data_IF_053089104958
#
_entry.id   IF_053089104958
#
_cell.length_a   1.000
_cell.length_b   1.000
_cell.length_c   1.000
_cell.angle_alpha   90.00
_cell.angle_beta   90.00
_cell.angle_gamma   90.00
#
_symmetry.space_group_name_H-M   'P 1'
#
loop_
_entity.id
_entity.type
_entity.pdbx_description
1 polymer ?
#
# COMPACT_ATOMS: atom_id res chain seq x y z
N UNK A 1 -0.93 15.28 -6.88
CA UNK A 1 -0.75 16.38 -7.10
C UNK A 1 0.24 16.51 -8.30
N UNK A 2 0.30 17.60 -9.32
CA UNK A 2 1.27 18.19 -10.31
C UNK A 2 2.70 18.24 -9.36
N UNK A 3 2.11 18.52 -7.96
CA UNK A 3 3.66 18.89 -7.40
C UNK A 3 4.24 17.63 -7.20
N UNK A 4 3.19 16.64 -6.05
CA UNK A 4 4.07 15.27 -5.90
C UNK A 4 4.57 14.74 -7.23
N UNK A 5 3.87 14.77 -8.19
CA UNK A 5 4.59 13.98 -9.88
C UNK A 5 5.74 14.29 -10.13
N UNK A 6 5.94 15.66 -10.40
CA UNK A 6 7.02 16.37 -10.25
C UNK A 6 7.92 15.84 -9.47
N UNK A 7 7.89 16.08 -7.85
CA UNK A 7 8.89 15.78 -6.85
C UNK A 7 9.15 14.06 -7.37
N UNK A 8 8.31 13.30 -7.24
CA UNK A 8 8.49 12.08 -7.47
C UNK A 8 9.66 11.41 -8.37
N UNK A 9 8.97 12.21 -9.81
CA UNK A 9 9.59 12.04 -10.92
C UNK A 9 11.51 11.80 -10.68
N UNK A 10 11.64 13.57 -10.15
CA UNK A 10 12.89 13.97 -9.97
C UNK A 10 13.46 13.08 -9.05
N UNK A 11 12.71 12.89 -8.27
CA UNK A 11 13.88 11.00 -7.39
C UNK A 11 14.35 10.11 -8.20
N UNK A 12 13.41 9.27 -8.66
CA UNK A 12 13.22 8.42 -9.30
C UNK A 12 14.40 8.45 -10.57
N UNK A 13 14.44 10.02 -11.45
CA UNK A 13 15.02 10.01 -12.33
C UNK A 13 16.63 9.92 -11.54
N UNK A 14 16.82 11.20 -10.87
CA UNK A 14 18.32 11.36 -9.85
C UNK A 14 18.57 10.06 -9.70
N UNK A 15 18.18 9.23 -8.84
CA UNK A 15 18.24 7.68 -8.03
C UNK A 15 18.87 6.71 -9.50
N UNK A 16 17.85 6.49 -10.46
CA UNK A 16 18.44 5.81 -11.78
C UNK A 16 19.52 6.32 -12.17
N UNK A 17 20.19 7.87 -12.51
CA UNK A 17 21.21 7.99 -13.16
C UNK A 17 22.35 8.04 -12.22
N UNK A 18 22.32 8.12 -10.98
CA UNK A 18 23.43 8.48 -9.92
C UNK A 18 24.00 7.12 -8.97
N UNK A 19 22.88 6.56 -8.60
CA UNK A 19 22.95 5.67 -7.72
C UNK A 19 22.54 3.94 -8.24
N UNK A 20 22.03 4.10 -9.09
CA UNK A 20 21.67 2.67 -9.57
C UNK A 20 20.34 2.77 -10.66
N UNK A 21 21.08 2.00 -11.86
CA UNK A 21 19.98 1.69 -12.91
C UNK A 21 19.27 0.45 -12.51
N UNK A 22 18.10 0.91 -12.90
CA UNK A 22 17.10 0.33 -12.55
C UNK A 22 16.23 0.08 -13.82
N UNK A 23 15.54 -1.68 -13.87
CA UNK A 23 14.68 -1.27 -15.29
C UNK A 23 13.07 -1.20 -14.62
N UNK A 24 12.76 -1.25 -13.50
CA UNK A 24 11.29 -1.26 -13.01
C UNK A 24 11.78 -1.11 -11.30
N UNK A 25 10.44 -1.15 -10.69
CA UNK A 25 10.45 -0.44 -9.46
C UNK A 25 8.89 -1.33 -9.12
N UNK A 26 9.45 -1.99 -7.85
CA UNK A 26 8.55 -2.22 -6.72
C UNK A 26 8.15 -1.50 -5.91
N UNK A 27 6.34 -0.90 -5.83
CA UNK A 27 6.12 0.21 -4.86
C UNK A 27 5.37 -0.71 -3.69
N UNK A 28 5.94 -1.23 -2.46
CA UNK A 28 5.31 -1.39 -1.17
C UNK A 28 4.66 -0.85 -0.28
N UNK A 29 4.17 -0.86 0.59
CA UNK A 29 3.13 -0.20 1.89
C UNK A 29 2.25 0.61 1.61
N UNK A 30 2.14 0.43 -0.12
CA UNK A 30 1.06 1.86 -0.38
C UNK A 30 -0.74 1.92 0.02
N UNK A 31 -0.92 0.83 0.91
CA UNK A 31 -2.34 1.31 1.65
C UNK A 31 -2.67 2.34 1.46
N UNK A 32 -1.71 3.43 2.68
CA UNK A 32 -0.23 3.16 3.13
C UNK A 32 -0.46 2.97 4.35
N UNK A 33 0.77 2.19 4.77
CA UNK A 33 0.60 1.13 6.04
C UNK A 33 1.48 1.97 6.40
N UNK A 34 1.07 2.00 8.08
CA UNK A 34 1.70 2.78 9.14
C UNK A 34 1.73 1.65 10.42
N UNK A 35 2.88 1.75 10.93
CA UNK A 35 3.07 0.84 12.31
C UNK A 35 2.32 1.82 13.76
N UNK A 36 1.13 1.31 14.15
CA UNK A 36 1.36 1.59 15.32
C UNK A 36 0.02 2.73 15.54
N UNK A 37 -0.59 3.52 14.56
CA UNK A 37 -1.57 4.20 14.42
C UNK A 37 -2.23 3.70 15.31
N UNK A 38 -2.94 5.04 16.22
CA UNK A 38 -3.76 5.09 17.60
C UNK A 38 -2.96 4.17 18.85
N UNK A 39 -1.60 3.24 18.52
CA UNK A 39 -1.28 2.54 19.86
C UNK A 39 -0.46 3.67 20.39
N UNK A 40 -0.26 2.88 21.81
CA UNK A 40 0.29 3.71 22.86
C UNK A 40 2.10 3.00 22.53
N UNK A 41 1.95 1.77 22.43
CA UNK A 41 3.11 1.25 22.76
C UNK A 41 2.68 0.02 21.34
N UNK A 42 3.24 0.05 20.01
CA UNK A 42 3.73 -0.43 19.36
C UNK A 42 4.40 -1.85 18.96
N UNK A 43 4.26 -3.02 18.41
CA UNK A 43 5.16 -4.13 18.76
C UNK A 43 7.09 -3.77 18.12
N UNK A 44 7.06 -2.80 17.72
CA UNK A 44 8.33 -2.27 17.34
C UNK A 44 9.18 -0.94 18.53
N UNK A 45 8.10 -0.63 19.41
CA UNK A 45 8.06 0.13 20.47
C UNK A 45 10.02 -0.43 21.04
N UNK A 46 10.85 0.94 20.66
CA UNK A 46 12.01 0.88 21.52
C UNK A 46 12.37 1.44 22.98
N UNK A 47 12.40 0.85 23.97
CA UNK A 47 13.06 1.40 25.44
C UNK A 47 13.77 2.75 25.53
N UNK A 48 14.71 2.57 24.69
CA UNK A 48 15.70 3.94 24.44
C UNK A 48 15.44 4.20 23.29
N UNK A 49 15.14 5.56 23.28
CA UNK A 49 15.58 6.71 22.22
C UNK A 49 13.34 7.33 22.16
N UNK A 50 13.22 8.26 20.81
CA UNK A 50 12.36 8.92 20.94
C UNK A 50 11.39 8.16 19.74
N UNK A 51 10.29 7.67 20.20
CA UNK A 51 9.28 6.63 19.99
C UNK A 51 7.98 7.79 20.03
N UNK A 52 7.51 7.66 18.29
CA UNK A 52 6.39 8.33 18.12
C UNK A 52 5.20 7.65 17.09
N UNK A 53 4.15 7.66 17.83
CA UNK A 53 2.87 6.75 16.61
C UNK A 53 1.89 7.91 16.37
N UNK A 54 1.61 7.65 15.01
CA UNK A 54 1.04 8.76 15.37
C UNK A 54 -0.82 8.37 15.68
N UNK A 55 -1.61 9.27 16.02
CA UNK A 55 -2.77 9.61 17.17
C UNK A 55 -3.30 10.45 16.65
N UNK A 56 -4.52 9.37 16.15
CA UNK A 56 -5.51 9.80 14.86
C UNK A 56 -6.80 10.67 16.51
N UNK A 57 -7.19 12.01 15.79
CA UNK A 57 -8.30 12.25 16.67
C UNK A 57 -9.98 11.69 16.82
N UNK A 58 -10.16 12.36 17.58
CA UNK A 58 -11.83 11.06 17.64
C UNK A 58 -12.92 12.15 16.58
N UNK A 59 -12.82 11.95 15.80
CA UNK A 59 -13.88 12.01 15.11
C UNK A 59 -14.77 10.78 13.94
N UNK A 60 -15.81 11.18 13.58
CA UNK A 60 -17.07 10.26 13.32
C UNK A 60 -16.46 9.83 11.85
N UNK A 61 -15.33 10.14 11.85
CA UNK A 61 -14.64 9.87 9.93
C UNK A 61 -13.78 8.41 10.34
N UNK A 62 -13.10 8.61 11.71
CA UNK A 62 -12.48 7.54 11.85
C UNK A 62 -12.94 6.47 12.96
N UNK A 63 -14.68 6.98 13.47
CA UNK A 63 -15.20 6.13 14.08
C UNK A 63 -16.52 6.23 13.47
N UNK A 64 -16.95 5.76 12.52
CA UNK A 64 -18.06 5.61 11.87
C UNK A 64 -19.34 5.26 12.57
N UNK A 65 -20.36 5.65 12.39
CA UNK A 65 -21.91 5.14 13.10
C UNK A 65 -22.01 3.51 12.71
N UNK A 66 -21.31 3.29 11.30
CA UNK A 66 -21.53 1.72 10.92
C UNK A 66 -20.29 1.76 10.49
N UNK A 67 -19.74 0.59 11.44
CA UNK A 67 -18.09 0.39 11.12
C UNK A 67 -17.88 -0.69 10.35
N UNK A 68 -16.93 -0.74 9.21
CA UNK A 68 -16.90 -2.21 8.58
C UNK A 68 -15.62 -3.00 8.94
N UNK A 69 -16.03 -4.25 8.05
CA UNK A 69 -14.73 -5.52 8.10
C UNK A 69 -12.89 -4.53 8.97
N UNK A 70 -12.77 -3.29 8.25
CA UNK A 70 -11.57 -2.71 8.41
C UNK A 70 -11.44 -2.61 9.60
N UNK A 71 -12.36 -2.13 10.30
CA UNK A 71 -12.34 -1.60 11.60
C UNK A 71 -12.71 -2.83 12.87
N UNK A 72 -13.50 -3.62 12.14
CA UNK A 72 -13.31 -5.08 13.11
C UNK A 72 -12.28 -5.96 13.80
N UNK A 73 -11.65 -5.93 12.42
CA UNK A 73 -10.38 -6.84 12.17
C UNK A 73 -9.16 -6.96 13.23
N UNK A 74 -9.24 -5.66 14.38
CA UNK A 74 -8.06 -5.52 15.03
C UNK A 74 -8.99 -5.47 16.23
N UNK A 75 -10.19 -5.40 16.71
CA UNK A 75 -11.07 -5.67 17.92
C UNK A 75 -10.81 -6.72 18.55
N UNK A 76 -10.03 -8.02 17.99
CA UNK A 76 -9.97 -9.11 18.78
C UNK A 76 -8.62 -8.89 19.35
N UNK A 77 -7.40 -8.35 18.39
CA UNK A 77 -5.69 -7.95 18.67
C UNK A 77 -5.86 -6.74 19.38
N UNK A 78 -6.18 -5.60 20.22
CA UNK A 78 -6.47 -4.52 20.32
C UNK A 78 -6.75 -4.49 21.38
N UNK A 79 -6.81 -4.07 22.88
CA UNK A 79 -7.01 -3.78 24.22
C UNK A 79 -7.93 -2.63 24.14
N UNK A 80 -8.63 -2.42 22.91
CA UNK A 80 -9.50 -1.14 22.74
C UNK A 80 -10.33 -1.35 21.53
N UNK A 81 -11.64 -0.62 21.18
CA UNK A 81 -12.01 -0.92 20.25
C UNK A 81 -11.44 -0.15 18.79
N UNK A 82 -11.30 -1.32 17.56
CA UNK A 82 -10.59 -1.04 16.29
C UNK A 82 -11.56 0.55 15.52
N UNK A 83 -10.45 1.39 15.34
CA UNK A 83 -10.75 2.49 13.93
C UNK A 83 -10.37 2.25 12.84
N UNK A 84 -10.55 3.13 11.70
CA UNK A 84 -10.70 2.67 10.30
C UNK A 84 -9.05 2.88 10.25
N UNK A 85 -8.73 4.32 11.31
CA UNK A 85 -6.98 4.76 10.73
C UNK A 85 -6.22 3.74 11.88
N UNK A 86 -6.39 2.80 12.17
CA UNK A 86 -6.03 1.75 12.82
C UNK A 86 -4.48 0.98 11.44
N UNK A 87 -3.79 1.38 11.61
CA UNK A 87 -2.53 0.84 10.97
C UNK A 87 -2.49 1.68 9.60
N UNK A 88 -3.39 2.70 9.17
CA UNK A 88 -3.00 3.97 8.44
C UNK A 88 -3.22 4.91 8.95
N UNK A 89 -3.18 6.32 8.41
CA UNK A 89 -3.19 7.56 8.36
C UNK A 89 -4.35 7.77 8.89
N UNK A 90 -4.97 9.13 9.42
CA UNK A 90 -6.15 9.31 10.17
C UNK A 90 -7.28 9.67 8.66
N UNK A 91 -8.29 9.40 8.88
CA UNK A 91 -9.49 9.29 8.00
C UNK A 91 -9.67 10.77 7.67
N UNK A 92 -9.63 11.92 9.35
CA UNK A 92 -9.71 13.21 8.72
C UNK A 92 -8.18 14.23 7.60
N UNK A 93 -7.17 13.27 7.69
CA UNK A 93 -5.80 13.35 6.58
C UNK A 93 -6.67 14.08 5.54
N UNK A 94 -6.51 15.55 5.20
CA UNK A 94 -6.47 15.89 3.71
C UNK A 94 -5.23 15.84 2.59
N UNK A 95 -5.87 15.81 1.35
CA UNK A 95 -4.99 15.23 0.02
C UNK A 95 -5.47 15.71 -1.10
N UNK A 96 -4.71 15.73 -1.69
CA UNK A 96 -5.31 16.51 -3.56
C UNK A 96 -4.29 17.54 -3.33
N UNK A 97 -5.13 17.67 -5.04
CA UNK A 97 -4.34 19.62 -4.69
C UNK A 97 -5.53 20.71 -4.04
N UNK A 98 -4.69 22.15 -3.90
CA UNK A 98 -5.68 22.97 -3.33
C UNK A 98 -6.82 23.83 -4.10
N UNK A 99 -7.80 23.23 -3.27
CA UNK A 99 -8.79 23.70 -4.08
C UNK A 99 -9.12 25.52 -3.86
N UNK A 100 -8.62 25.90 -5.61
CA UNK A 100 -8.97 27.63 -5.61
C UNK A 100 -10.08 28.36 -4.35
N UNK A 101 -11.48 27.68 -4.55
CA UNK A 101 -12.18 28.33 -3.63
C UNK A 101 -12.13 28.15 -2.21
N UNK A 102 -11.23 27.37 -1.80
CA UNK A 102 -11.22 27.21 -0.48
C UNK A 102 -10.19 27.09 0.43
N UNK A 103 -9.07 27.21 -0.45
CA UNK A 103 -7.35 27.20 -0.01
C UNK A 103 -7.20 25.92 0.55
N UNK A 104 -7.20 24.95 0.39
CA UNK A 104 -7.06 23.38 0.89
C UNK A 104 -7.16 22.85 0.47
N UNK A 105 -6.30 21.54 0.54
CA UNK A 105 -6.96 20.54 -0.19
C UNK A 105 -8.01 19.81 -0.30
N UNK A 106 -8.36 19.33 -1.42
CA UNK A 106 -9.63 18.63 -2.14
C UNK A 106 -10.17 17.81 -1.08
N UNK A 107 -9.10 16.51 -1.03
CA UNK A 107 -10.22 15.55 -0.37
C UNK A 107 -9.95 14.99 0.68
N UNK A 108 -10.60 14.22 1.87
CA UNK A 108 -10.21 13.67 2.92
C UNK A 108 -9.38 12.18 2.81
N UNK A 109 -8.70 11.78 3.48
CA UNK A 109 -8.27 10.54 3.15
C UNK A 109 -9.21 9.46 3.81
N UNK A 110 -10.50 9.83 4.26
CA UNK A 110 -11.89 8.59 4.32
C UNK A 110 -12.23 8.38 3.33
N UNK A 111 -11.90 9.57 2.51
CA UNK A 111 -12.97 9.30 0.66
C UNK A 111 -11.73 8.66 -0.26
N UNK A 112 -10.95 8.53 -0.09
CA UNK A 112 -9.68 8.20 -0.78
C UNK A 112 -8.60 7.60 -0.63
N UNK A 113 -9.00 6.46 0.54
CA UNK A 113 -8.02 5.77 1.39
C UNK A 113 -7.50 4.51 0.12
N UNK A 114 -8.51 3.62 -0.21
CA UNK A 114 -8.44 2.78 -1.32
C UNK A 114 -7.97 3.44 -2.42
N UNK A 115 -7.75 4.71 -2.81
CA UNK A 115 -6.77 5.24 -3.90
C UNK A 115 -5.28 5.57 -4.14
N UNK A 116 -5.09 5.21 -2.39
CA UNK A 116 -3.36 5.85 -2.45
C UNK A 116 -2.64 5.11 -2.93
N UNK A 117 -2.33 3.90 -3.04
CA UNK A 117 -1.76 3.16 -3.59
C UNK A 117 -1.71 3.09 -5.61
N UNK A 118 -3.39 3.27 -5.99
CA UNK A 118 -3.91 3.40 -7.26
C UNK A 118 -3.14 4.73 -8.06
N UNK A 119 -3.48 5.91 -7.18
CA UNK A 119 -2.61 7.13 -7.48
C UNK A 119 -1.36 7.39 -7.43
N UNK A 120 -0.40 6.54 -6.72
CA UNK A 120 0.74 6.69 -6.62
C UNK A 120 1.35 5.97 -7.86
N UNK A 121 0.37 4.97 -8.74
CA UNK A 121 0.96 3.69 -9.53
C UNK A 121 1.15 3.99 -11.15
N UNK A 122 0.38 5.27 -11.23
CA UNK A 122 0.66 6.05 -12.39
C UNK A 122 1.51 7.15 -12.52
N UNK A 123 1.64 7.95 -11.60
CA UNK A 123 3.33 8.38 -11.84
C UNK A 123 4.89 7.64 -11.38
N UNK A 124 4.67 6.32 -10.83
CA UNK A 124 5.71 5.76 -10.78
C UNK A 124 6.26 5.28 -12.25
N UNK A 125 5.37 4.85 -12.95
CA UNK A 125 5.40 4.17 -14.25
C UNK A 125 5.78 5.35 -15.35
N UNK A 126 5.46 6.75 -15.38
CA UNK A 126 5.40 7.69 -16.11
C UNK A 126 7.10 8.16 -15.22
N UNK A 127 7.28 8.48 -14.34
CA UNK A 127 8.64 8.19 -13.50
C UNK A 127 9.87 7.73 -14.21
N UNK A 128 9.39 6.58 -14.10
CA UNK A 128 10.54 5.60 -14.74
C UNK A 128 10.80 5.57 -15.88
N UNK A 129 9.95 5.15 -16.65
CA UNK A 129 9.96 5.21 -18.42
C UNK A 129 10.55 6.44 -18.76
N UNK A 130 10.58 7.59 -17.99
CA UNK A 130 11.20 8.66 -18.58
C UNK A 130 12.53 8.75 -17.96
N UNK A 131 13.25 7.86 -17.22
CA UNK A 131 14.33 7.44 -16.83
C UNK A 131 14.97 6.84 -17.45
N UNK A 132 14.65 5.50 -17.87
CA UNK A 132 14.48 4.27 -18.77
C UNK A 132 14.88 4.78 -19.96
N UNK A 133 13.76 5.71 -20.38
CA UNK A 133 13.58 6.08 -22.20
C UNK A 133 13.03 4.43 -23.07
N UNK A 134 12.63 3.65 -22.06
CA UNK A 134 12.19 2.23 -22.28
C UNK A 134 10.59 2.13 -21.74
N UNK A 135 10.35 0.47 -22.04
CA UNK A 135 8.44 0.56 -21.69
C UNK A 135 9.50 0.09 -20.19
N UNK A 136 9.20 -0.02 -19.15
CA UNK A 136 8.89 -0.03 -17.65
C UNK A 136 8.28 -0.86 -16.76
N UNK A 137 8.38 -1.59 -15.34
CA UNK A 137 7.24 -2.73 -14.86
C UNK A 137 7.56 -1.42 -13.53
N UNK A 138 5.96 -1.48 -12.98
CA UNK A 138 5.48 -1.34 -11.69
C UNK A 138 5.39 -2.26 -11.05
N UNK A 139 5.20 -3.01 -10.25
CA UNK A 139 4.68 -3.49 -9.47
C UNK A 139 3.86 -3.22 -7.62
N UNK A 140 2.63 -2.59 -7.82
CA UNK A 140 1.91 -2.15 -6.45
C UNK A 140 1.57 -3.32 -5.55
N UNK A 141 1.69 -3.00 -4.51
CA UNK A 141 0.45 -3.68 -3.33
C UNK A 141 -0.60 -3.36 -3.42
N UNK A 142 -0.99 -2.07 -2.89
CA UNK A 142 -2.50 -1.64 -2.77
C UNK A 142 -3.00 -1.34 -4.11
N UNK A 143 -3.87 -1.88 -4.57
CA UNK A 143 -4.62 -1.55 -5.83
C UNK A 143 -6.10 -0.97 -5.74
N UNK A 144 -6.79 -0.32 -6.88
CA UNK A 144 -7.94 -0.21 -7.05
C UNK A 144 -8.58 -0.71 -8.78
N UNK A 145 -10.02 -0.46 -8.77
CA UNK A 145 -10.18 -0.69 -10.50
C UNK A 145 -9.11 0.32 -11.36
N UNK A 146 -9.14 -0.56 -12.57
CA UNK A 146 -7.98 0.24 -13.35
C UNK A 146 -6.42 0.10 -13.21
N UNK A 147 -6.32 -0.28 -11.61
CA UNK A 147 -4.67 -0.76 -11.60
C UNK A 147 -3.81 -1.05 -12.76
N UNK A 148 -4.71 -2.34 -13.00
CA UNK A 148 -3.73 -2.84 -14.19
C UNK A 148 -3.56 -2.48 -15.56
N UNK A 149 -3.73 -1.15 -15.52
CA UNK A 149 -3.64 -0.38 -16.77
C UNK A 149 -2.07 0.08 -17.18
N UNK A 150 -1.73 0.33 -15.35
CA UNK A 150 -0.20 1.07 -15.38
C UNK A 150 0.75 -0.21 -14.65
N UNK A 151 0.28 -1.51 -13.76
CA UNK A 151 1.13 -1.65 -12.80
C UNK A 151 0.72 -3.05 -12.90
N UNK A 152 1.54 -4.17 -12.48
CA UNK A 152 1.22 -5.36 -11.92
C UNK A 152 0.76 -5.16 -10.08
N UNK A 153 0.36 -6.72 -9.74
CA UNK A 153 0.51 -6.75 -8.67
C UNK A 153 1.24 -8.23 -8.23
N UNK A 154 1.20 -8.10 -6.89
CA UNK A 154 1.39 -9.91 -6.30
C UNK A 154 0.97 -10.03 -5.05
N UNK A 155 0.06 -11.04 -4.50
CA UNK A 155 -0.49 -11.58 -3.20
C UNK A 155 -0.19 -11.21 -2.11
N UNK A 156 0.59 -10.77 -2.05
CA UNK A 156 1.18 -9.75 -0.52
C UNK A 156 1.99 -11.33 0.02
N UNK A 157 2.61 -10.56 1.56
CA UNK A 157 2.97 -11.65 2.13
C UNK A 157 2.05 -13.00 2.22
N UNK A 158 2.13 -14.25 2.05
CA UNK A 158 1.77 -15.06 1.78
C UNK A 158 2.74 -16.09 3.26
N UNK A 159 2.37 -17.44 3.52
CA UNK A 159 3.01 -18.16 4.38
C UNK A 159 3.35 -19.29 3.40
N UNK A 160 4.39 -20.10 3.98
CA UNK A 160 5.21 -20.98 3.20
C UNK A 160 3.98 -22.24 3.90
N UNK A 161 3.07 -22.26 3.14
CA UNK A 161 2.17 -23.46 3.35
C UNK A 161 1.45 -24.09 2.14
N UNK A 162 1.15 -25.50 1.98
CA UNK A 162 0.35 -26.01 0.99
C UNK A 162 -1.08 -25.07 0.84
N UNK A 163 -1.89 -24.75 2.07
CA UNK A 163 -3.34 -23.99 1.69
C UNK A 163 -3.18 -22.34 1.16
N UNK A 164 -1.88 -21.82 0.91
CA UNK A 164 -1.34 -20.33 0.74
C UNK A 164 -1.14 -20.82 -1.06
N UNK A 165 -0.78 -22.09 -0.91
CA UNK A 165 -0.31 -22.40 -2.62
C UNK A 165 -1.08 -22.54 -3.46
N UNK A 166 -2.54 -23.25 -2.90
CA UNK A 166 -4.07 -23.46 -3.40
C UNK A 166 -4.38 -21.55 -3.14
N UNK A 167 -4.16 -20.32 -2.53
CA UNK A 167 -5.18 -19.64 -2.49
C UNK A 167 -4.25 -18.70 -3.52
N UNK A 168 -2.82 -18.83 -4.02
CA UNK A 168 -2.39 -18.17 -5.19
C UNK A 168 -3.25 -18.45 -6.51
N UNK A 169 -3.47 -19.85 -6.75
CA UNK A 169 -4.56 -20.31 -7.88
C UNK A 169 -5.61 -19.12 -7.96
N UNK A 170 -6.74 -19.04 -6.85
CA UNK A 170 -7.96 -18.16 -6.82
C UNK A 170 -7.75 -16.82 -6.91
N UNK A 171 -6.57 -16.69 -6.12
CA UNK A 171 -6.07 -14.66 -6.26
C UNK A 171 -5.73 -14.37 -7.51
N UNK A 172 -5.05 -15.39 -8.10
CA UNK A 172 -4.59 -14.91 -9.99
C UNK A 172 -5.79 -15.16 -10.47
N UNK A 173 -6.47 -16.07 -10.62
CA UNK A 173 -8.23 -15.89 -11.41
C UNK A 173 -8.64 -14.56 -11.13
N UNK A 174 -8.76 -14.47 -9.80
CA UNK A 174 -9.63 -12.78 -9.42
C UNK A 174 -8.93 -11.97 -9.52
N UNK A 175 -7.85 -11.85 -10.10
CA UNK A 175 -7.31 -10.84 -10.62
C UNK A 175 -7.33 -9.91 -12.17
N UNK A 176 -6.90 -11.76 -12.46
CA UNK A 176 -7.59 -11.34 -14.28
C UNK A 176 -8.95 -11.14 -14.11
N UNK A 177 -9.74 -11.20 -13.47
CA UNK A 177 -11.40 -10.56 -14.13
C UNK A 177 -11.33 -9.74 -13.11
N UNK A 178 -10.13 -8.91 -12.18
CA UNK A 178 -10.28 -7.61 -12.31
C UNK A 178 -9.44 -6.83 -12.78
N UNK A 179 -8.77 -7.22 -13.90
CA UNK A 179 -8.52 -6.53 -14.84
C UNK A 179 -6.71 -6.25 -14.65
N UNK A 180 -6.01 -6.89 -14.14
CA UNK A 180 -4.63 -7.19 -13.87
C UNK A 180 -3.82 -8.45 -13.74
N UNK A 181 -3.80 -8.61 -14.94
CA UNK A 181 -2.91 -10.04 -16.15
C UNK A 181 -1.37 -10.15 -15.30
N UNK A 182 -0.77 -9.17 -15.01
CA UNK A 182 0.31 -9.53 -14.63
C UNK A 182 0.68 -9.43 -12.98
N UNK A 183 -0.06 -10.47 -12.95
CA UNK A 183 -0.01 -11.06 -11.44
C UNK A 183 0.84 -12.59 -11.04
N UNK A 184 1.29 -12.61 -9.70
CA UNK A 184 1.50 -13.85 -8.88
C UNK A 184 2.04 -13.76 -7.56
N UNK A 185 2.04 -14.95 -6.77
CA UNK A 185 2.42 -15.33 -5.42
C UNK A 185 4.02 -15.17 -5.26
N UNK A 186 4.45 -14.89 -4.21
CA UNK A 186 5.95 -15.17 -3.70
C UNK A 186 5.83 -16.88 -3.34
N UNK A 187 6.53 -17.32 -4.59
CA UNK A 187 6.91 -18.74 -4.61
C UNK A 187 7.80 -19.32 -3.52
N UNK A 188 7.82 -20.49 -2.67
CA UNK A 188 7.40 -21.41 -1.56
C UNK A 188 7.29 -20.49 -0.55
N UNK A 189 6.81 -19.20 -0.35
CA UNK A 189 6.12 -18.54 0.71
C UNK A 189 6.61 -17.63 0.94
N UNK A 190 6.19 -16.84 1.97
CA UNK A 190 7.42 -14.96 1.93
C UNK A 190 7.56 -15.55 3.67
N UNK A 191 6.42 -15.63 4.50
CA UNK A 191 6.49 -15.90 5.54
C UNK A 191 6.73 -17.69 6.05
N UNK A 192 7.52 -17.81 7.09
CA UNK A 192 7.61 -19.19 7.78
C UNK A 192 8.59 -20.13 7.15
N UNK A 193 9.31 -21.42 7.12
CA UNK A 193 10.16 -22.08 6.35
C UNK A 193 9.30 -22.93 5.44
N UNK A 194 10.18 -22.94 4.09
CA UNK A 194 9.33 -23.76 3.68
C UNK A 194 9.93 -25.35 3.62
N UNK A 195 8.96 -26.62 3.48
CA UNK A 195 9.95 -27.97 3.19
C UNK A 195 10.25 -27.70 1.49
N UNK A 196 11.53 -28.69 1.20
CA UNK A 196 12.22 -29.00 0.24
C UNK A 196 10.87 -29.46 -0.38
N UNK A 197 9.55 -30.64 -0.16
CA UNK A 197 8.86 -30.55 -1.30
C UNK A 197 8.32 -29.32 -1.55
N UNK A 198 7.34 -28.75 -0.72
CA UNK A 198 6.42 -27.82 -1.19
C UNK A 198 6.84 -26.51 -2.22
N UNK A 199 8.55 -26.57 -2.17
CA UNK A 199 9.34 -25.59 -3.10
C UNK A 199 9.93 -25.97 -3.91
N UNK A 200 9.26 -27.05 -4.67
CA UNK A 200 9.77 -27.69 -5.87
C UNK A 200 8.57 -28.05 -6.81
N UNK A 201 7.08 -27.85 -5.72
CA UNK A 201 6.13 -27.45 -6.21
C UNK A 201 5.43 -26.63 -7.29
#
# INVERSE_FOLDING_TARGET
TNRTRIWWTRWIKNFHRINLTVDGLWIDMNEPALFGTNDDFPWNWNLIGTNYTLKCPQSKLDDPPYRTKAAFRYDETMNRIGRLSDRTLCMTAMQGEIDHNTGKPKYRHYDVHSLYGWSQTKPTVDAIQSATGKRSMVLPRSTFVGSGQWGGHWLGDNEASWSEMKQSLIGMIEFNWFGIPFIGADICGFDKSPTEEMCIR
#
